data_IF_964453817749
#
_entry.id   IF_964453817749
#
_cell.length_a   1.000
_cell.length_b   1.000
_cell.length_c   1.000
_cell.angle_alpha   90.00
_cell.angle_beta   90.00
_cell.angle_gamma   90.00
#
_symmetry.space_group_name_H-M   'P 1'
#
loop_
_entity.id
_entity.type
_entity.pdbx_description
1 polymer ?
#
# COMPACT_ATOMS: atom_id res chain seq x y z
N UNK A 1 -24.05 -8.49 -1.72
CA UNK A 1 -23.05 -9.20 -1.22
C UNK A 1 -22.57 -7.91 -0.46
N UNK A 2 -22.72 -8.65 1.39
CA UNK A 2 -22.54 -7.69 2.47
C UNK A 2 -20.73 -7.66 2.49
N UNK A 3 -19.97 -6.42 2.35
CA UNK A 3 -18.30 -6.37 2.46
C UNK A 3 -18.02 -6.89 3.80
N UNK A 4 -17.20 -7.47 4.18
CA UNK A 4 -16.54 -8.37 5.28
C UNK A 4 -16.00 -6.56 6.41
N UNK A 5 -16.66 -6.97 7.64
CA UNK A 5 -16.23 -6.08 8.36
C UNK A 5 -14.81 -5.51 8.63
N UNK A 6 -13.73 -5.87 7.98
CA UNK A 6 -12.98 -5.69 7.97
C UNK A 6 -12.31 -4.42 6.59
N UNK A 7 -13.15 -4.96 5.42
CA UNK A 7 -13.18 -4.20 4.23
C UNK A 7 -13.80 -2.81 4.41
N UNK A 8 -14.83 -3.16 5.21
CA UNK A 8 -15.89 -1.85 5.44
C UNK A 8 -15.14 -0.60 6.56
N UNK A 9 -13.45 -1.15 7.40
CA UNK A 9 -13.04 -0.29 7.89
C UNK A 9 -12.17 0.03 7.26
N UNK A 10 -11.55 -0.63 6.36
CA UNK A 10 -10.56 -0.32 5.53
C UNK A 10 -11.36 0.89 4.50
N UNK A 11 -12.34 0.55 4.13
CA UNK A 11 -12.88 1.13 3.16
C UNK A 11 -13.55 2.87 3.64
N UNK A 12 -13.67 2.91 5.14
CA UNK A 12 -13.96 4.02 5.97
C UNK A 12 -12.84 4.88 6.29
N UNK A 13 -11.66 4.48 6.29
CA UNK A 13 -10.65 4.85 6.55
C UNK A 13 -10.13 5.21 5.27
N UNK A 14 -10.12 4.98 4.34
CA UNK A 14 -9.71 5.51 2.65
C UNK A 14 -10.28 6.51 2.28
N UNK A 15 -11.49 6.25 2.64
CA UNK A 15 -12.84 7.76 2.53
C UNK A 15 -12.30 8.76 2.86
N UNK A 16 -12.00 8.83 4.14
CA UNK A 16 -11.86 10.03 5.31
C UNK A 16 -10.24 10.48 4.88
N UNK A 17 -9.70 10.40 4.03
CA UNK A 17 -8.09 10.96 3.58
C UNK A 17 -8.32 12.37 2.95
N UNK A 18 -9.14 12.41 2.26
CA UNK A 18 -9.57 13.71 1.80
C UNK A 18 -10.29 14.74 2.71
N UNK A 19 -10.57 14.60 4.07
CA UNK A 19 -10.81 14.86 4.89
C UNK A 19 -9.61 15.97 5.58
N UNK A 20 -8.96 15.70 5.17
CA UNK A 20 -7.77 16.02 6.12
C UNK A 20 -6.83 16.90 5.51
N UNK A 21 -5.65 18.07 5.53
CA UNK A 21 -4.73 18.88 4.56
C UNK A 21 -4.12 17.46 3.67
N UNK A 22 -4.09 17.68 2.74
CA UNK A 22 -3.33 17.26 1.91
C UNK A 22 -1.11 17.00 2.40
N UNK A 23 -1.09 15.72 2.30
CA UNK A 23 -1.60 14.51 1.92
C UNK A 23 -2.71 14.00 2.31
N UNK A 24 -3.23 14.53 3.59
CA UNK A 24 -4.40 13.61 4.40
C UNK A 24 -4.44 12.96 5.06
N UNK A 25 -2.73 11.86 5.34
CA UNK A 25 -2.90 10.95 5.76
C UNK A 25 -1.43 10.75 6.64
N UNK A 26 -1.35 10.77 8.03
CA UNK A 26 -0.36 10.56 8.69
C UNK A 26 0.28 9.16 8.86
N UNK A 27 1.49 8.86 9.52
CA UNK A 27 2.11 7.81 10.22
C UNK A 27 0.93 6.93 10.57
N UNK A 28 0.38 7.20 11.73
CA UNK A 28 -0.57 6.34 12.74
C UNK A 28 -1.73 5.94 11.63
N UNK A 29 -2.37 6.43 10.92
CA UNK A 29 -3.61 6.42 9.84
C UNK A 29 -2.50 5.44 8.73
N UNK A 30 -1.47 5.19 8.11
CA UNK A 30 -1.23 4.27 7.47
C UNK A 30 -0.52 3.18 8.31
N UNK A 31 -0.39 3.35 9.30
CA UNK A 31 -0.16 2.19 10.44
C UNK A 31 -1.52 1.27 10.72
N UNK A 32 -2.44 2.14 11.14
CA UNK A 32 -3.61 1.67 11.20
C UNK A 32 -4.20 0.77 10.33
N UNK A 33 -4.34 1.25 9.03
CA UNK A 33 -4.67 1.05 7.88
C UNK A 33 -4.04 -0.66 7.44
N UNK A 34 -2.42 -0.27 7.90
CA UNK A 34 -1.67 -1.41 7.36
C UNK A 34 -2.05 -2.42 8.49
N UNK A 35 -2.16 -2.53 9.50
CA UNK A 35 -2.49 -3.47 10.61
C UNK A 35 -4.29 -4.05 9.72
N UNK A 36 -5.07 -3.56 9.56
CA UNK A 36 -6.04 -3.70 9.35
C UNK A 36 -5.74 -4.99 8.11
N UNK A 37 -4.72 -4.21 6.80
CA UNK A 37 -4.89 -5.18 5.59
C UNK A 37 -3.82 -6.62 6.26
N UNK A 38 -3.28 -6.60 6.84
CA UNK A 38 -2.05 -7.58 7.67
C UNK A 38 -2.99 -8.37 8.19
N UNK A 39 -3.66 -7.90 9.45
CA UNK A 39 -4.30 -9.15 10.43
C UNK A 39 -5.51 -9.75 9.55
N UNK A 40 -6.26 -9.27 8.56
CA UNK A 40 -7.23 -9.87 7.51
C UNK A 40 -7.23 -9.88 6.04
N UNK A 41 -5.70 -10.76 6.17
CA UNK A 41 -4.90 -11.16 4.71
C UNK A 41 -5.70 -12.28 3.97
N UNK A 42 -6.77 -12.91 4.92
CA UNK A 42 -8.00 -13.90 4.27
C UNK A 42 -8.48 -13.10 3.38
N UNK A 43 -8.78 -11.78 3.42
CA UNK A 43 -9.58 -11.04 2.72
C UNK A 43 -8.67 -10.03 1.10
N UNK A 44 -7.62 -10.57 0.99
CA UNK A 44 -6.39 -9.71 0.94
C UNK A 44 -7.31 -8.97 -0.70
N UNK A 45 -7.81 -10.09 -1.38
CA UNK A 45 -8.37 -9.89 -3.12
C UNK A 45 -9.31 -8.41 -2.66
N UNK A 46 -10.06 -8.07 -1.56
CA UNK A 46 -11.08 -7.60 -1.29
C UNK A 46 -10.43 -5.96 -0.85
N UNK A 47 -9.84 -6.42 0.23
CA UNK A 47 -8.59 -5.54 0.13
C UNK A 47 -7.78 -4.40 -0.79
N UNK A 48 -7.42 -5.35 -1.23
CA UNK A 48 -6.39 -4.57 -2.68
C UNK A 48 -7.45 -4.21 -3.56
N UNK A 49 -8.56 -4.56 -4.18
CA UNK A 49 -9.41 -3.78 -4.93
C UNK A 49 -9.92 -2.48 -4.25
N UNK A 50 -10.13 -2.48 -3.05
CA UNK A 50 -10.42 -1.63 -2.69
C UNK A 50 -9.48 -0.70 -2.83
N UNK A 51 -8.23 -0.77 -2.12
CA UNK A 51 -6.90 0.41 -2.22
C UNK A 51 -6.71 0.82 -3.75
N UNK A 52 -7.15 0.08 -4.58
CA UNK A 52 -6.68 0.08 -5.99
C UNK A 52 -7.75 1.59 -6.34
N UNK A 53 -9.55 0.58 -6.48
CA UNK A 53 -10.45 1.62 -6.68
C UNK A 53 -10.33 3.14 -5.67
N UNK A 54 -9.77 3.28 -4.43
CA UNK A 54 -9.74 4.49 -3.84
C UNK A 54 -8.83 5.68 -4.59
N UNK A 55 -7.73 4.57 -4.60
CA UNK A 55 -6.50 5.60 -5.33
C UNK A 55 -6.90 6.28 -6.78
N UNK A 56 -7.64 5.07 -7.44
CA UNK A 56 -7.59 5.93 -9.09
C UNK A 56 -9.13 7.18 -8.90
N UNK A 57 -9.60 7.14 -7.84
CA UNK A 57 -10.61 8.14 -7.48
C UNK A 57 -10.13 9.27 -7.07
N UNK A 58 -9.19 9.23 -6.21
CA UNK A 58 -8.51 9.89 -5.13
C UNK A 58 -7.90 11.16 -5.98
N UNK A 59 -7.90 12.41 -6.00
CA UNK A 59 -6.89 13.29 -6.43
C UNK A 59 -5.98 13.68 -6.73
N UNK A 60 -4.66 14.26 -7.14
CA UNK A 60 -3.63 13.99 -7.46
C UNK A 60 -3.26 14.03 -6.28
N UNK A 61 -3.49 15.77 -5.13
CA UNK A 61 -2.31 15.89 -3.90
C UNK A 61 -2.58 14.58 -2.47
N UNK A 62 -3.25 14.07 -3.27
CA UNK A 62 -3.36 12.63 -2.30
C UNK A 62 -3.38 11.19 -2.57
N UNK A 63 -3.39 11.06 -4.12
CA UNK A 63 -2.57 9.84 -4.61
C UNK A 63 -1.40 9.44 -4.09
N UNK A 64 -0.38 10.26 -3.61
CA UNK A 64 0.83 10.18 -2.77
C UNK A 64 0.44 9.29 -1.40
N UNK A 65 -0.48 9.74 -0.71
CA UNK A 65 -0.87 9.36 0.66
C UNK A 65 -1.47 8.12 0.32
N UNK A 66 -2.05 7.63 -0.61
CA UNK A 66 -2.83 6.54 -1.03
C UNK A 66 -1.51 5.44 -1.31
N UNK A 67 -0.41 5.84 -2.04
CA UNK A 67 0.54 5.12 -2.66
C UNK A 67 1.78 4.84 -1.38
N UNK A 68 1.39 5.71 -0.47
CA UNK A 68 2.19 5.42 0.89
C UNK A 68 1.69 4.47 1.93
N UNK A 69 0.59 3.78 1.85
CA UNK A 69 -0.33 3.09 2.39
C UNK A 69 -0.16 1.92 1.69
N UNK A 70 -0.34 1.77 0.43
CA UNK A 70 0.20 0.26 -0.88
C UNK A 70 1.69 -0.02 -0.55
N UNK A 71 2.65 0.65 -0.21
CA UNK A 71 3.80 0.61 0.21
C UNK A 71 3.82 -0.18 1.76
N UNK A 72 3.12 0.49 2.36
CA UNK A 72 3.35 -0.01 4.25
C UNK A 72 2.76 -1.84 4.10
N UNK A 73 1.61 -1.62 3.07
CA UNK A 73 0.95 -2.74 3.13
C UNK A 73 1.89 -4.02 2.33
N UNK A 74 2.24 -3.76 0.98
CA UNK A 74 3.12 -4.59 0.67
C UNK A 74 4.66 -5.18 1.77
N UNK A 75 5.26 -3.84 2.25
CA UNK A 75 6.35 -4.20 2.97
C UNK A 75 5.51 -5.26 4.29
N UNK A 76 4.73 -4.71 4.74
CA UNK A 76 4.44 -6.01 6.27
C UNK A 76 4.24 -7.09 5.28
N UNK A 77 3.54 -7.79 4.32
CA UNK A 77 2.96 -8.39 3.86
C UNK A 77 4.56 -9.64 3.15
N UNK A 78 4.76 -8.86 2.84
CA UNK A 78 6.32 -9.73 2.48
C UNK A 78 7.36 -9.98 3.39
N UNK A 79 7.44 -9.24 4.99
CA UNK A 79 7.86 -9.74 5.65
C UNK A 79 7.56 -11.00 6.03
N UNK A 80 5.91 -10.54 6.38
CA UNK A 80 5.12 -11.66 7.04
C UNK A 80 5.21 -13.49 6.35
N UNK A 81 5.21 -12.61 4.92
CA UNK A 81 5.40 -14.18 3.63
C UNK A 81 7.06 -14.68 4.12
N UNK A 82 7.92 -13.80 3.88
CA UNK A 82 8.93 -14.72 4.11
C UNK A 82 9.68 -14.88 5.38
N UNK A 83 8.79 -14.51 6.84
CA UNK A 83 8.97 -14.96 7.96
C UNK A 83 8.16 -16.93 8.19
N UNK A 84 7.15 -16.83 6.89
CA UNK A 84 6.06 -18.18 6.77
C UNK A 84 6.76 -19.01 5.53
N UNK A 85 7.76 -18.70 5.11
CA UNK A 85 8.61 -18.78 4.05
C UNK A 85 7.37 -19.52 2.85
N UNK A 86 6.19 -18.35 2.90
CA UNK A 86 4.97 -18.10 1.82
C UNK A 86 6.05 -17.87 0.61
N UNK A 87 5.22 -18.75 -0.86
CA UNK A 87 5.60 -17.96 -2.38
C UNK A 87 4.49 -16.68 -2.44
N UNK A 88 5.42 -15.76 -3.35
CA UNK A 88 4.99 -14.92 -3.38
C UNK A 88 4.85 -14.71 -5.43
N UNK A 89 4.61 -15.71 -5.79
CA UNK A 89 4.37 -16.11 -7.20
C UNK A 89 2.52 -16.05 -7.20
N UNK A 90 2.49 -16.09 -8.74
CA UNK A 90 1.21 -16.46 -9.07
C UNK A 90 0.60 -17.84 -8.70
N UNK A 91 1.34 -18.70 -8.10
CA UNK A 91 0.74 -19.53 -7.25
C UNK A 91 0.49 -19.77 -5.81
N UNK A 92 0.73 -18.51 -5.55
CA UNK A 92 0.60 -18.28 -4.04
C UNK A 92 -1.16 -18.35 -3.87
N UNK A 93 -1.18 -19.39 -2.60
CA UNK A 93 -2.67 -19.52 -2.31
C UNK A 93 -3.43 -18.06 -1.55
N UNK A 94 -4.70 -17.84 -2.39
CA UNK A 94 -5.63 -16.87 -2.06
C UNK A 94 -5.70 -16.51 -0.36
N UNK A 95 -5.70 -15.49 -0.34
CA UNK A 95 -6.02 -15.60 1.60
C UNK A 95 -4.46 -15.52 2.33
N UNK A 96 -3.08 -14.96 1.49
CA UNK A 96 -1.70 -15.54 2.09
C UNK A 96 -1.28 -14.25 1.35
N UNK A 97 -0.42 -13.66 2.14
CA UNK A 97 0.72 -12.49 2.26
C UNK A 97 1.09 -12.75 1.25
N UNK A 98 1.14 -13.63 0.87
CA UNK A 98 2.16 -13.85 -0.67
C UNK A 98 1.11 -13.95 -1.92
N UNK A 99 0.25 -14.08 -1.61
CA UNK A 99 -0.71 -13.49 -2.93
C UNK A 99 -1.20 -12.41 -2.70
N UNK A 100 -0.90 -11.84 -1.61
CA UNK A 100 -0.86 -9.82 -2.02
C UNK A 100 0.15 -9.08 -2.69
N UNK A 101 1.10 -9.55 -2.00
CA UNK A 101 2.05 -9.02 -2.76
C UNK A 101 2.35 -9.25 -4.11
N UNK A 102 1.78 -10.02 -4.61
CA UNK A 102 2.45 -10.39 -6.05
C UNK A 102 1.25 -9.76 -6.53
N UNK A 103 -0.53 -9.87 -6.29
CA UNK A 103 -1.41 -8.89 -6.91
C UNK A 103 -1.02 -7.53 -6.44
N UNK A 104 -0.66 -7.12 -5.86
CA UNK A 104 0.01 -5.55 -5.60
C UNK A 104 1.15 -5.18 -6.46
N UNK A 105 2.08 -6.66 -6.86
CA UNK A 105 3.51 -6.18 -7.45
C UNK A 105 3.06 -6.11 -9.28
N UNK A 106 1.79 -6.73 -9.64
CA UNK A 106 0.98 -7.21 -11.19
C UNK A 106 0.32 -5.37 -10.95
N UNK A 107 0.04 -4.53 -9.95
CA UNK A 107 -0.33 -3.64 -10.25
C UNK A 107 -0.05 -2.12 -9.83
N UNK A 108 1.15 -2.59 -9.52
CA UNK A 108 2.33 -1.43 -9.13
C UNK A 108 2.47 -0.58 -10.58
N UNK A 109 2.49 -1.30 -11.94
CA UNK A 109 2.52 -0.21 -13.68
C UNK A 109 1.37 0.57 -12.90
N UNK A 110 0.16 0.29 -13.00
CA UNK A 110 -1.13 0.92 -13.12
C UNK A 110 -1.02 2.04 -12.09
N UNK A 111 -0.69 1.98 -10.69
CA UNK A 111 -0.15 3.39 -9.68
C UNK A 111 0.83 3.82 -10.64
N UNK A 112 1.74 3.56 -11.27
CA UNK A 112 2.65 4.64 -11.79
C UNK A 112 2.58 5.15 -12.45
N UNK A 113 1.82 4.60 -13.43
CA UNK A 113 1.07 5.55 -14.88
C UNK A 113 -0.01 6.50 -14.10
N UNK A 114 -0.88 6.37 -13.30
CA UNK A 114 -1.69 6.91 -13.01
C UNK A 114 -0.76 8.08 -12.37
N UNK A 115 -0.13 7.95 -11.28
CA UNK A 115 0.21 8.81 -10.43
C UNK A 115 1.43 9.58 -11.77
N UNK A 116 1.99 9.26 -12.63
CA UNK A 116 2.51 10.09 -13.87
C UNK A 116 1.82 11.25 -14.58
N UNK A 117 0.40 10.20 -15.03
CA UNK A 117 -0.36 11.33 -15.64
C UNK A 117 -0.95 12.58 -14.87
N UNK A 118 -0.67 11.59 -13.24
CA UNK A 118 -1.85 13.23 -12.34
C UNK A 118 -0.76 14.19 -12.13
N UNK A 119 0.28 13.52 -11.44
CA UNK A 119 1.40 14.80 -11.37
C UNK A 119 2.85 15.16 -12.35
N UNK A 120 2.69 16.72 -12.83
CA UNK A 120 3.92 17.03 -13.60
C UNK A 120 5.08 16.26 -13.13
N UNK A 121 5.33 16.32 -11.60
CA UNK A 121 6.79 16.01 -10.79
C UNK A 121 6.74 14.08 -10.38
N UNK A 122 5.83 13.83 -10.87
CA UNK A 122 5.36 12.57 -10.58
C UNK A 122 6.68 11.33 -10.89
N UNK A 123 7.55 11.91 -12.01
CA UNK A 123 8.76 11.11 -12.07
C UNK A 123 9.87 11.19 -10.84
N UNK A 124 9.86 12.45 -10.17
CA UNK A 124 10.47 12.21 -9.09
C UNK A 124 10.52 11.26 -7.67
N UNK A 125 9.18 11.13 -7.43
CA UNK A 125 8.31 10.13 -6.35
C UNK A 125 8.40 8.87 -6.68
N UNK A 126 8.15 8.71 -8.39
CA UNK A 126 8.23 7.06 -8.72
C UNK A 126 9.59 7.04 -8.71
N UNK A 127 10.74 7.63 -9.19
CA UNK A 127 11.88 7.35 -9.25
C UNK A 127 12.68 6.68 -7.65
N UNK A 128 12.13 7.48 -7.06
CA UNK A 128 12.34 6.86 -5.46
C UNK A 128 11.48 5.63 -5.11
N UNK A 129 10.54 5.56 -5.25
CA UNK A 129 9.40 4.06 -5.31
C UNK A 129 10.55 2.82 -5.71
N UNK A 130 10.98 3.06 -7.51
CA UNK A 130 11.37 2.03 -8.26
C UNK A 130 13.04 1.94 -7.36
N UNK A 131 14.07 2.97 -7.05
CA UNK A 131 15.06 2.75 -6.51
C UNK A 131 14.53 1.83 -5.08
N UNK A 132 13.88 1.69 -4.38
CA UNK A 132 14.03 1.54 -2.99
C UNK A 132 13.41 0.10 -3.71
N UNK A 133 12.89 -0.35 -4.50
CA UNK A 133 12.19 -1.45 -4.58
C UNK A 133 13.25 -2.62 -5.84
N UNK A 134 14.45 -1.51 -6.49
CA UNK A 134 15.38 -2.35 -6.90
C UNK A 134 16.33 -2.50 -6.32
N UNK A 135 16.78 -1.90 -5.40
CA UNK A 135 18.10 -2.36 -4.36
C UNK A 135 18.04 -3.61 -3.40
N UNK A 136 18.69 -4.76 -4.23
CA UNK A 136 18.53 -6.07 -3.27
C UNK A 136 19.16 -6.04 -1.63
N UNK A 137 19.75 -4.34 -1.26
CA UNK A 137 19.82 -4.16 0.03
C UNK A 137 18.90 -3.77 0.67
N UNK A 138 17.38 -3.53 0.18
CA UNK A 138 16.35 -3.24 0.96
C UNK A 138 15.63 -4.34 1.79
N UNK A 139 16.05 -5.17 1.63
CA UNK A 139 15.18 -6.39 2.84
C UNK A 139 15.48 -6.38 4.35
N UNK A 140 16.80 -5.25 4.32
CA UNK A 140 16.90 -5.00 5.48
C UNK A 140 17.39 -2.99 6.20
N UNK A 141 16.20 -2.71 6.23
CA UNK A 141 16.07 -1.50 6.63
C UNK A 141 14.62 -0.77 7.11
N UNK A 142 15.06 -0.43 8.58
CA UNK A 142 14.08 -0.04 9.13
C UNK A 142 13.29 1.61 9.08
N UNK A 143 14.10 2.22 8.01
CA UNK A 143 14.62 3.87 7.73
C UNK A 143 13.32 4.45 7.46
N UNK A 144 12.47 3.99 6.95
CA UNK A 144 10.97 4.37 6.74
C UNK A 144 10.27 4.97 7.96
N UNK A 145 10.35 3.92 8.93
CA UNK A 145 9.71 4.36 10.30
C UNK A 145 10.34 6.00 10.84
N UNK A 146 11.53 6.01 10.46
CA UNK A 146 12.42 6.95 11.01
C UNK A 146 12.40 8.75 10.03
N UNK A 147 11.93 8.56 8.81
CA UNK A 147 11.62 9.35 8.14
C UNK A 147 10.28 9.94 8.52
N UNK A 148 9.15 9.31 8.66
CA UNK A 148 7.54 9.88 9.07
C UNK A 148 8.01 10.26 10.34
N UNK A 149 8.94 9.62 11.60
CA UNK A 149 8.87 9.86 12.84
C UNK A 149 9.20 11.59 12.95
N UNK A 150 10.33 11.64 12.30
CA UNK A 150 11.17 13.27 12.13
C UNK A 150 10.52 14.15 11.66
N UNK A 151 9.34 13.61 11.67
CA UNK A 151 8.19 15.10 10.95
C UNK A 151 7.16 15.62 11.86
N UNK A 152 7.50 15.18 13.40
CA UNK A 152 6.63 15.65 14.55
C UNK A 152 7.89 16.78 15.30
#
# INVERSE_FOLDING_TARGET
>A
MVSAPPVLALEAALKAIPDHRAPGITGTRIAAMTSICVENVQYESALVQKLFTYFMMATPPYKLGFLYVVDSVVRKWLVQARSRQQVCDENAADGTCGAGVHRLTVLMPNFIDDLLRALPDGHKVCSKFYDMRVSPVAISYPALFTAVSTLS
#
